data_IF_701203405836
#
_entry.id   IF_701203405836
#
_cell.length_a   1.000
_cell.length_b   1.000
_cell.length_c   1.000
_cell.angle_alpha   90.00
_cell.angle_beta   90.00
_cell.angle_gamma   90.00
#
_symmetry.space_group_name_H-M   'P 1'
#
loop_
_entity.id
_entity.type
_entity.pdbx_description
1 polymer ?
#
# COMPACT_ATOMS: atom_id res chain seq x y z
N UNK A 1 -81.22 22.78 -9.75
CA UNK A 1 -80.75 21.77 -9.01
C UNK A 1 -81.00 20.26 -9.56
N UNK A 2 -79.74 19.81 -10.39
CA UNK A 2 -79.79 18.40 -10.46
C UNK A 2 -78.39 18.03 -11.01
N UNK A 3 -77.51 18.06 -10.68
CA UNK A 3 -75.89 17.48 -11.33
C UNK A 3 -75.85 15.65 -12.17
N UNK A 4 -75.70 16.05 -13.17
CA UNK A 4 -75.60 14.43 -13.56
C UNK A 4 -73.83 14.37 -13.36
N UNK A 5 -73.39 13.12 -12.39
CA UNK A 5 -72.47 12.83 -12.32
C UNK A 5 -72.08 12.00 -13.82
N UNK A 6 -70.92 11.54 -14.61
CA UNK A 6 -70.65 11.44 -15.60
C UNK A 6 -69.71 10.17 -14.89
N UNK A 7 -69.78 9.16 -14.60
CA UNK A 7 -68.66 8.01 -14.40
C UNK A 7 -68.10 7.70 -15.14
N UNK A 8 -66.53 8.09 -15.05
CA UNK A 8 -65.45 7.54 -16.32
C UNK A 8 -64.93 6.56 -15.98
N UNK A 9 -65.38 5.11 -16.61
CA UNK A 9 -64.41 4.24 -16.49
C UNK A 9 -63.33 4.12 -16.92
N UNK A 10 -61.88 4.01 -15.68
CA UNK A 10 -61.06 3.82 -16.11
C UNK A 10 -60.63 2.44 -15.95
N UNK A 11 -60.27 1.94 -17.18
CA UNK A 11 -59.72 0.53 -17.06
C UNK A 11 -58.66 0.30 -16.44
N UNK A 12 -58.36 -0.68 -15.36
CA UNK A 12 -56.75 -0.71 -14.34
C UNK A 12 -56.45 -1.84 -15.73
N UNK A 13 -55.22 -1.27 -15.99
CA UNK A 13 -54.18 -2.08 -16.96
C UNK A 13 -53.15 -2.70 -15.64
N UNK A 14 -53.51 -4.12 -15.74
CA UNK A 14 -52.92 -4.98 -14.57
C UNK A 14 -51.66 -4.10 -14.62
N UNK A 15 -50.48 -3.96 -13.80
CA UNK A 15 -49.13 -4.24 -13.80
C UNK A 15 -48.21 -5.63 -13.57
N UNK A 16 -47.87 -5.84 -14.90
CA UNK A 16 -46.96 -6.71 -15.30
C UNK A 16 -46.10 -6.75 -13.74
N UNK A 17 -45.85 -8.02 -13.31
CA UNK A 17 -45.10 -8.62 -12.24
C UNK A 17 -43.82 -8.89 -12.74
N UNK A 18 -43.46 -8.28 -12.28
CA UNK A 18 -41.51 -8.36 -12.55
C UNK A 18 -40.93 -9.18 -11.54
N UNK A 19 -40.77 -10.50 -11.67
CA UNK A 19 -40.27 -11.28 -10.99
C UNK A 19 -39.12 -11.26 -10.66
N UNK A 20 -38.51 -10.65 -9.87
CA UNK A 20 -37.31 -10.61 -9.49
C UNK A 20 -37.04 -11.95 -9.04
N UNK A 21 -36.68 -12.95 -9.48
CA UNK A 21 -35.98 -14.17 -9.21
C UNK A 21 -34.33 -13.73 -8.31
N UNK A 22 -34.31 -13.97 -7.03
CA UNK A 22 -33.01 -13.91 -6.52
C UNK A 22 -32.34 -14.19 -6.97
N UNK A 23 -31.27 -14.30 -7.84
CA UNK A 23 -29.41 -14.74 -8.24
C UNK A 23 -28.79 -15.26 -6.84
N UNK A 24 -28.56 -16.35 -6.49
CA UNK A 24 -27.94 -17.18 -5.47
C UNK A 24 -26.45 -16.26 -5.56
N UNK A 25 -26.43 -15.29 -4.81
CA UNK A 25 -24.81 -15.00 -5.07
C UNK A 25 -24.29 -16.05 -3.87
N UNK A 26 -23.38 -17.10 -4.85
CA UNK A 26 -22.69 -17.84 -4.42
C UNK A 26 -21.25 -17.30 -3.27
N UNK A 27 -21.44 -17.40 -1.87
CA UNK A 27 -20.37 -16.92 -1.29
C UNK A 27 -19.72 -18.49 -1.21
N UNK A 28 -18.08 -18.20 -1.40
CA UNK A 28 -17.18 -19.09 -1.35
C UNK A 28 -17.96 -20.34 0.02
N UNK A 29 -17.74 -21.67 -0.23
CA UNK A 29 -18.35 -22.63 1.20
C UNK A 29 -16.65 -22.46 1.74
N UNK A 30 -16.79 -22.37 3.41
CA UNK A 30 -15.89 -22.34 4.14
C UNK A 30 -15.81 -24.02 4.00
N UNK A 31 -14.52 -24.79 3.28
CA UNK A 31 -14.48 -25.91 2.98
C UNK A 31 -14.12 -26.18 4.58
N UNK A 32 -14.82 -27.84 5.19
CA UNK A 32 -14.32 -28.89 5.67
C UNK A 32 -12.96 -28.79 5.49
N UNK A 33 -12.42 -28.80 6.98
CA UNK A 33 -11.23 -29.10 7.53
C UNK A 33 -11.17 -30.20 7.61
N UNK A 34 -10.91 -31.30 6.78
CA UNK A 34 -10.12 -32.33 6.50
C UNK A 34 -8.76 -32.65 7.06
N UNK A 35 -8.45 -33.04 8.21
CA UNK A 35 -6.93 -33.16 9.31
C UNK A 35 -5.90 -33.26 7.75
N UNK A 36 -5.27 -31.93 7.91
CA UNK A 36 -3.77 -32.19 7.25
C UNK A 36 -2.77 -32.96 7.98
N UNK A 37 -2.54 -34.00 7.91
CA UNK A 37 -1.12 -34.67 8.51
C UNK A 37 -0.27 -34.11 7.37
N UNK A 38 0.64 -32.78 8.50
CA UNK A 38 1.92 -32.18 8.23
C UNK A 38 2.81 -33.12 7.96
N UNK A 39 2.80 -34.09 6.85
CA UNK A 39 4.48 -35.00 6.83
C UNK A 39 5.69 -33.76 7.29
N UNK A 40 6.23 -33.83 8.26
CA UNK A 40 7.87 -33.17 7.99
C UNK A 40 8.66 -33.64 6.69
N UNK A 41 8.96 -33.17 5.94
CA UNK A 41 9.54 -33.54 4.72
C UNK A 41 11.08 -32.68 4.92
N UNK A 42 12.12 -33.93 6.08
CA UNK A 42 13.53 -33.26 5.90
C UNK A 42 13.92 -32.89 4.70
N UNK A 43 14.60 -32.35 4.02
CA UNK A 43 14.94 -31.72 2.94
C UNK A 43 16.70 -31.62 3.55
N UNK A 44 17.03 -32.81 3.42
CA UNK A 44 18.37 -33.17 3.07
C UNK A 44 18.83 -32.58 1.65
N UNK A 45 19.87 -31.55 1.40
CA UNK A 45 19.75 -31.09 -0.06
C UNK A 45 20.68 -32.26 -0.74
N UNK A 46 20.16 -33.29 -1.74
CA UNK A 46 21.60 -34.19 -2.02
C UNK A 46 21.37 -33.41 -3.37
N UNK A 47 23.04 -33.25 -3.91
CA UNK A 47 23.40 -32.18 -4.61
C UNK A 47 23.28 -33.35 -5.88
N UNK A 48 22.58 -33.21 -7.00
CA UNK A 48 22.64 -33.60 -8.26
C UNK A 48 23.79 -33.49 -8.55
N UNK A 49 23.88 -35.48 -9.10
CA UNK A 49 24.97 -35.95 -9.82
C UNK A 49 25.04 -37.37 -10.09
N UNK A 50 24.16 -37.75 -11.14
CA UNK A 50 24.77 -38.93 -11.83
C UNK A 50 23.30 -39.61 -12.99
N UNK A 51 23.69 -39.42 -13.80
CA UNK A 51 23.57 -39.96 -15.10
C UNK A 51 22.35 -41.20 -15.04
N UNK A 52 21.25 -41.23 -15.45
CA UNK A 52 20.16 -42.70 -15.57
C UNK A 52 21.26 -43.71 -16.01
N UNK A 53 22.12 -44.10 -15.21
CA UNK A 53 22.36 -45.94 -16.03
C UNK A 53 21.58 -46.52 -14.55
N UNK A 54 21.22 -47.63 -16.35
CA UNK A 54 20.23 -48.64 -16.00
C UNK A 54 21.15 -49.49 -15.00
N UNK A 55 20.94 -49.42 -14.03
CA UNK A 55 21.25 -50.61 -12.90
C UNK A 55 20.42 -52.05 -12.97
N UNK A 56 20.83 -52.44 -14.16
CA UNK A 56 20.24 -53.99 -14.38
C UNK A 56 21.08 -54.13 -13.13
N UNK A 57 19.66 -54.93 -12.16
CA UNK A 57 19.71 -56.26 -11.09
C UNK A 57 21.52 -57.51 -11.83
N UNK A 58 22.36 -57.24 -11.36
CA UNK A 58 23.54 -58.06 -12.00
C UNK A 58 22.90 -59.85 -11.75
N UNK A 59 22.87 -60.37 -12.62
CA UNK A 59 23.13 -61.52 -12.91
C UNK A 59 23.99 -62.16 -11.66
N UNK A 60 23.30 -63.60 -11.94
CA UNK A 60 23.97 -64.87 -10.56
C UNK A 60 25.61 -64.79 -10.81
N UNK A 61 25.77 -64.75 -12.16
CA UNK A 61 27.10 -65.24 -12.67
C UNK A 61 27.71 -63.72 -12.82
N UNK A 62 27.54 -61.90 -12.38
CA UNK A 62 28.27 -60.98 -12.40
C UNK A 62 28.57 -60.61 -10.83
N UNK A 63 28.19 -61.57 -9.89
CA UNK A 63 28.62 -60.81 -8.79
C UNK A 63 29.80 -61.47 -8.33
N UNK A 64 30.97 -60.39 -7.24
CA UNK A 64 31.55 -61.04 -7.13
C UNK A 64 31.73 -62.22 -6.30
N UNK A 65 32.42 -62.72 -6.23
CA UNK A 65 33.23 -64.48 -5.40
C UNK A 65 33.08 -64.24 -4.28
N UNK A 66 32.20 -64.20 -3.50
CA UNK A 66 32.27 -63.76 -1.75
C UNK A 66 33.06 -64.62 -1.23
N UNK A 67 34.38 -63.96 -0.61
CA UNK A 67 35.31 -63.95 0.35
C UNK A 67 35.40 -65.49 0.95
N UNK A 68 36.24 -66.55 1.08
CA UNK A 68 36.00 -67.79 1.39
C UNK A 68 35.54 -67.52 2.99
N UNK A 69 36.37 -67.02 3.58
CA UNK A 69 35.85 -66.85 5.19
C UNK A 69 34.43 -65.95 5.31
N UNK A 70 34.21 -64.91 4.23
CA UNK A 70 32.60 -64.60 4.51
C UNK A 70 31.23 -65.45 4.11
N UNK A 71 32.24 -66.73 3.01
CA UNK A 71 31.09 -67.92 3.02
C UNK A 71 31.22 -68.67 3.99
N UNK A 72 32.03 -68.95 4.73
CA UNK A 72 31.78 -70.02 6.07
C UNK A 72 31.53 -69.29 7.20
N UNK A 73 31.38 -68.07 7.10
CA UNK A 73 30.91 -66.76 8.81
C UNK A 73 29.11 -66.85 8.17
N UNK A 74 28.81 -66.83 7.06
CA UNK A 74 27.25 -66.82 6.22
C UNK A 74 27.13 -68.49 6.57
N UNK A 75 27.41 -69.42 6.31
CA UNK A 75 27.49 -70.76 6.33
C UNK A 75 27.33 -71.33 7.80
N UNK A 76 28.08 -70.91 8.59
CA UNK A 76 27.85 -71.45 10.24
C UNK A 76 27.16 -70.17 11.37
N UNK A 77 26.26 -69.04 9.96
CA UNK A 77 25.60 -68.56 10.72
C UNK A 77 24.50 -69.15 11.81
N UNK A 78 24.34 -68.81 13.26
CA UNK A 78 23.24 -69.47 13.60
C UNK A 78 22.41 -68.39 14.36
N UNK A 79 21.35 -68.37 13.56
CA UNK A 79 20.02 -67.10 13.74
C UNK A 79 19.57 -67.39 14.59
N UNK A 80 19.76 -67.96 15.84
CA UNK A 80 19.14 -68.56 17.45
C UNK A 80 20.41 -67.47 17.91
N UNK A 81 21.57 -66.81 17.58
CA UNK A 81 22.20 -66.32 18.19
C UNK A 81 21.94 -64.46 17.97
N UNK A 82 20.85 -64.37 17.51
CA UNK A 82 20.72 -62.81 17.26
C UNK A 82 19.17 -62.49 18.11
N UNK A 83 19.36 -61.45 18.90
CA UNK A 83 18.60 -61.15 19.68
C UNK A 83 17.09 -60.74 19.59
N UNK A 84 16.75 -62.25 19.87
CA UNK A 84 15.26 -62.06 19.95
C UNK A 84 14.33 -60.02 19.88
N UNK A 85 14.14 -59.46 19.05
CA UNK A 85 13.59 -58.30 19.06
C UNK A 85 12.09 -58.49 19.54
N UNK A 86 12.20 -58.44 21.04
CA UNK A 86 10.63 -58.24 21.29
C UNK A 86 9.88 -57.00 20.80
N UNK A 87 8.62 -57.67 19.93
CA UNK A 87 7.59 -56.77 19.70
C UNK A 87 6.24 -56.26 20.46
N UNK A 88 6.29 -55.29 20.99
CA UNK A 88 5.10 -54.89 21.77
C UNK A 88 4.34 -54.32 20.92
N UNK A 89 3.17 -55.10 20.93
CA UNK A 89 1.53 -54.46 20.32
C UNK A 89 1.31 -53.24 21.16
N UNK A 90 1.56 -52.10 20.87
CA UNK A 90 1.05 -50.80 22.15
C UNK A 90 -0.66 -51.09 21.70
N UNK A 91 -1.35 -51.81 22.27
CA UNK A 91 -2.75 -51.47 22.32
C UNK A 91 -3.66 -51.21 23.21
N UNK A 92 -2.92 -49.65 23.56
CA UNK A 92 -3.32 -48.98 24.58
C UNK A 92 -5.25 -48.65 24.49
N UNK A 93 -5.66 -48.94 25.02
CA UNK A 93 -7.26 -49.09 25.42
C UNK A 93 -7.53 -47.08 25.80
N UNK A 94 -8.36 -46.78 25.08
CA UNK A 94 -9.08 -45.24 25.16
C UNK A 94 -8.81 -45.32 26.68
N UNK A 95 -8.32 -43.73 27.38
CA UNK A 95 -8.26 -43.48 28.59
C UNK A 95 -9.62 -43.03 29.03
N UNK A 96 -10.53 -43.31 30.15
CA UNK A 96 -11.25 -42.77 30.52
C UNK A 96 -11.46 -40.94 30.80
N UNK A 97 -10.52 -40.33 30.48
CA UNK A 97 -10.53 -38.91 29.53
C UNK A 97 -11.05 -39.23 28.60
N UNK A 98 -10.56 -40.11 27.55
CA UNK A 98 -10.76 -39.61 26.02
C UNK A 98 -11.99 -39.97 25.80
N UNK A 99 -12.47 -41.73 26.48
CA UNK A 99 -14.01 -41.39 26.56
C UNK A 99 -15.18 -40.40 27.34
N UNK A 100 -14.62 -39.84 28.43
CA UNK A 100 -15.84 -38.56 28.64
C UNK A 100 -15.45 -37.47 27.64
N UNK A 101 -14.67 -37.16 27.05
CA UNK A 101 -14.38 -36.27 26.17
C UNK A 101 -14.91 -36.24 24.63
N UNK A 102 -15.33 -37.53 23.75
CA UNK A 102 -15.99 -38.43 23.17
C UNK A 102 -17.46 -38.31 23.41
N UNK A 103 -18.05 -38.13 25.02
CA UNK A 103 -19.25 -38.36 25.15
C UNK A 103 -20.02 -37.12 25.51
N UNK A 104 -19.45 -35.94 25.84
CA UNK A 104 -19.05 -34.59 25.79
C UNK A 104 -19.19 -33.98 24.16
N UNK A 105 -18.52 -34.34 23.44
CA UNK A 105 -18.73 -34.04 22.04
C UNK A 105 -20.02 -34.33 21.39
N UNK A 106 -20.53 -35.81 21.57
CA UNK A 106 -21.24 -36.39 20.88
C UNK A 106 -22.68 -35.50 21.87
N UNK A 107 -22.77 -35.44 23.07
CA UNK A 107 -24.15 -34.41 23.40
C UNK A 107 -23.83 -33.27 22.85
N UNK A 108 -22.81 -32.73 22.78
CA UNK A 108 -22.76 -31.55 22.10
C UNK A 108 -23.56 -31.26 20.83
N UNK A 109 -22.78 -32.63 19.83
CA UNK A 109 -23.60 -32.73 18.12
C UNK A 109 -24.73 -32.92 18.08
N UNK A 110 -25.63 -33.81 19.37
CA UNK A 110 -26.97 -34.33 19.53
C UNK A 110 -27.75 -33.26 19.82
N UNK A 111 -27.35 -31.74 20.95
CA UNK A 111 -27.95 -31.44 21.28
C UNK A 111 -28.64 -29.97 20.18
N UNK A 112 -27.07 -29.88 19.36
CA UNK A 112 -27.33 -28.86 18.24
C UNK A 112 -28.36 -29.43 17.25
N UNK A 113 -27.97 -30.70 17.00
CA UNK A 113 -28.72 -31.55 15.99
C UNK A 113 -30.04 -31.61 16.43
N UNK A 114 -30.73 -31.69 17.60
CA UNK A 114 -31.83 -31.83 18.07
C UNK A 114 -32.83 -30.32 18.28
N UNK A 115 -31.68 -29.34 17.63
CA UNK A 115 -32.20 -27.96 18.69
C UNK A 115 -33.55 -27.52 17.42
N UNK A 116 -34.29 -27.09 18.48
CA UNK A 116 -35.77 -26.67 18.05
C UNK A 116 -36.17 -25.23 18.07
N UNK A 117 -35.81 -24.65 16.61
CA UNK A 117 -35.67 -23.03 16.16
C UNK A 117 -37.30 -22.70 16.36
N UNK A 118 -37.93 -23.37 16.75
CA UNK A 118 -39.66 -22.61 17.66
C UNK A 118 -39.16 -22.00 18.98
N UNK A 119 -37.80 -22.22 19.83
CA UNK A 119 -37.42 -21.86 21.03
C UNK A 119 -37.31 -20.70 21.06
N UNK A 120 -36.29 -20.42 19.91
CA UNK A 120 -36.06 -18.86 19.01
C UNK A 120 -37.11 -17.95 19.21
N UNK A 121 -36.42 -16.85 20.43
CA UNK A 121 -37.65 -15.19 20.31
C UNK A 121 -37.61 -14.52 18.87
N UNK A 122 -38.40 -14.46 18.38
CA UNK A 122 -38.88 -14.12 17.19
C UNK A 122 -38.02 -12.46 17.00
N UNK A 123 -37.02 -12.24 16.64
CA UNK A 123 -36.88 -10.99 16.44
C UNK A 123 -37.68 -10.44 15.26
N UNK A 124 -38.57 -8.91 15.69
CA UNK A 124 -39.46 -7.93 14.46
C UNK A 124 -38.21 -7.07 14.02
N UNK A 125 -37.97 -7.77 13.23
CA UNK A 125 -37.10 -6.56 11.92
C UNK A 125 -37.72 -5.66 11.44
N UNK A 126 -37.85 -4.63 12.19
CA UNK A 126 -38.38 -3.28 11.45
C UNK A 126 -37.59 -2.98 10.34
N UNK A 127 -37.85 -3.30 8.61
CA UNK A 127 -37.62 -2.58 7.22
C UNK A 127 -37.86 -1.24 7.22
N UNK A 128 -37.48 -0.08 7.65
CA UNK A 128 -37.94 1.30 7.65
C UNK A 128 -37.30 1.81 6.44
N UNK A 129 -38.02 1.72 5.69
CA UNK A 129 -39.19 2.75 4.48
C UNK A 129 -39.32 3.92 4.32
N UNK A 130 -37.85 4.33 4.65
CA UNK A 130 -38.02 5.90 5.33
C UNK A 130 -38.19 6.47 3.32
N UNK A 131 -39.56 7.14 2.79
CA UNK A 131 -39.62 8.13 1.31
C UNK A 131 -38.80 9.19 1.92
N UNK A 132 -38.01 9.91 0.83
CA UNK A 132 -37.38 10.73 0.71
C UNK A 132 -38.73 12.16 1.04
N UNK A 133 -37.81 12.64 1.68
CA UNK A 133 -38.89 13.97 2.63
C UNK A 133 -39.09 15.00 1.80
N UNK A 134 -39.65 16.00 1.94
CA UNK A 134 -39.73 17.13 0.65
C UNK A 134 -38.53 18.01 0.89
N UNK A 135 -37.96 18.09 1.88
CA UNK A 135 -36.28 18.40 2.11
C UNK A 135 -35.54 18.03 1.15
N UNK A 136 -35.02 16.71 1.22
CA UNK A 136 -34.49 15.38 0.38
C UNK A 136 -34.65 16.05 -1.31
N UNK A 137 -35.90 16.11 -1.62
CA UNK A 137 -36.43 16.22 -3.30
C UNK A 137 -36.16 17.94 -3.48
N UNK A 138 -36.69 18.87 -2.11
CA UNK A 138 -36.15 20.11 -2.80
C UNK A 138 -34.76 20.42 -2.83
N UNK A 139 -33.53 19.81 -2.18
CA UNK A 139 -31.82 19.78 -1.95
C UNK A 139 -32.01 19.42 -3.09
N UNK A 140 -32.28 18.17 -4.22
CA UNK A 140 -31.95 17.13 -5.08
C UNK A 140 -32.16 18.41 -6.09
N UNK A 141 -33.41 18.97 -6.18
CA UNK A 141 -33.51 20.26 -7.64
C UNK A 141 -32.86 21.31 -7.46
N UNK A 142 -32.81 22.02 -6.62
CA UNK A 142 -31.08 22.89 -6.13
C UNK A 142 -30.08 22.29 -6.68
N UNK A 143 -29.50 21.08 -5.85
CA UNK A 143 -28.29 20.95 -6.73
C UNK A 143 -28.36 20.57 -8.39
N UNK A 144 -28.83 19.59 -8.98
CA UNK A 144 -29.43 19.43 -10.43
C UNK A 144 -29.54 20.78 -10.72
N UNK A 145 -30.86 22.26 -10.81
CA UNK A 145 -30.28 23.08 -11.50
C UNK A 145 -29.13 24.26 -11.52
N UNK A 146 -28.15 23.92 -10.26
CA UNK A 146 -26.53 23.85 -10.14
C UNK A 146 -26.25 23.39 -11.41
N UNK A 147 -26.01 22.16 -11.25
CA UNK A 147 -25.19 21.64 -12.23
C UNK A 147 -25.42 22.00 -13.91
N UNK A 148 -26.91 21.93 -13.94
CA UNK A 148 -27.30 22.31 -15.83
C UNK A 148 -27.08 23.60 -15.24
N UNK A 149 -26.83 24.22 -14.64
CA UNK A 149 -26.21 25.93 -14.83
C UNK A 149 -25.27 26.18 -15.34
N UNK A 150 -24.23 25.38 -14.71
CA UNK A 150 -22.66 25.45 -15.12
C UNK A 150 -22.39 24.56 -16.25
N UNK A 151 -23.12 23.38 -16.48
CA UNK A 151 -22.73 22.90 -17.64
C UNK A 151 -23.50 24.05 -18.89
N UNK A 152 -24.45 24.28 -18.61
CA UNK A 152 -24.94 25.53 -19.39
C UNK A 152 -23.85 26.97 -19.68
N UNK A 153 -23.48 26.67 -18.88
CA UNK A 153 -22.45 28.27 -18.60
C UNK A 153 -21.55 28.52 -19.68
N UNK A 154 -22.19 30.19 -20.48
CA UNK A 154 -21.23 30.21 -21.65
C UNK A 154 -20.32 31.42 -21.30
N UNK A 155 -19.21 30.77 -21.22
CA UNK A 155 -17.93 31.44 -21.04
C UNK A 155 -17.82 33.16 -21.96
N UNK A 156 -18.54 32.70 -22.80
CA UNK A 156 -18.33 33.79 -24.48
C UNK A 156 -19.01 35.71 -23.46
N UNK A 157 -19.69 35.07 -22.45
CA UNK A 157 -20.17 35.97 -21.96
C UNK A 157 -19.66 36.59 -20.71
N UNK A 158 -18.49 36.21 -19.99
CA UNK A 158 -17.49 36.43 -19.03
C UNK A 158 -16.77 37.93 -19.84
N UNK A 159 -16.48 39.16 -18.99
CA UNK A 159 -16.01 40.41 -19.48
C UNK A 159 -14.45 39.98 -19.84
N UNK A 160 -14.20 40.13 -20.68
CA UNK A 160 -12.19 39.81 -20.93
C UNK A 160 -12.05 40.69 -19.95
N UNK A 161 -10.93 40.50 -19.14
CA UNK A 161 -9.65 41.24 -18.73
C UNK A 161 -8.64 41.17 -19.08
N UNK A 162 -8.11 41.65 -19.45
CA UNK A 162 -6.49 41.98 -19.25
C UNK A 162 -5.66 42.10 -18.45
N UNK A 163 -5.15 40.56 -18.92
CA UNK A 163 -4.03 40.15 -17.63
C UNK A 163 -2.34 41.07 -17.65
N UNK A 164 -2.15 42.54 -17.65
CA UNK A 164 -0.97 42.73 -17.49
C UNK A 164 0.63 42.49 -16.62
N UNK A 165 0.91 41.20 -17.32
CA UNK A 165 2.35 40.79 -16.76
C UNK A 165 3.34 41.54 -16.06
N UNK A 166 3.61 41.97 -15.52
CA UNK A 166 4.47 42.97 -14.92
C UNK A 166 6.04 42.95 -15.45
N UNK A 167 6.45 42.37 -16.31
CA UNK A 167 7.84 41.82 -16.76
C UNK A 167 8.38 43.18 -17.48
N UNK A 168 8.08 44.40 -17.35
CA UNK A 168 8.68 45.56 -17.73
C UNK A 168 9.78 45.60 -17.64
N UNK A 169 10.56 45.73 -19.12
CA UNK A 169 12.06 45.73 -18.89
C UNK A 169 12.42 47.08 -18.41
N UNK A 170 13.30 47.72 -17.74
CA UNK A 170 14.31 48.52 -17.48
C UNK A 170 13.97 49.70 -18.81
N UNK A 171 13.48 51.00 -18.41
CA UNK A 171 13.40 51.77 -19.02
C UNK A 171 14.12 52.60 -19.64
N UNK A 172 14.33 53.32 -20.74
CA UNK A 172 15.40 53.94 -21.42
C UNK A 172 16.20 54.46 -20.21
N UNK A 173 15.85 55.66 -19.62
CA UNK A 173 16.60 56.37 -18.61
C UNK A 173 17.63 55.65 -17.65
N UNK A 174 16.43 54.44 -16.89
CA UNK A 174 17.10 53.35 -16.01
C UNK A 174 18.62 52.67 -16.42
N UNK A 175 18.40 52.63 -18.12
CA UNK A 175 19.98 51.99 -18.12
C UNK A 175 20.68 53.03 -18.50
N UNK A 176 20.73 54.09 -19.27
CA UNK A 176 21.33 55.45 -19.43
C UNK A 176 22.36 55.79 -18.15
N UNK A 177 21.08 55.78 -16.90
CA UNK A 177 22.11 55.98 -15.52
C UNK A 177 22.63 54.67 -15.18
N UNK A 178 22.42 53.75 -15.41
CA UNK A 178 23.54 52.64 -15.23
C UNK A 178 25.04 52.59 -16.06
N UNK A 179 24.24 53.19 -17.00
CA UNK A 179 25.52 53.18 -18.11
C UNK A 179 26.67 54.57 -17.44
N UNK A 180 26.11 55.36 -17.20
CA UNK A 180 26.47 56.44 -16.52
C UNK A 180 27.26 56.21 -15.31
N UNK A 181 26.76 55.59 -14.30
CA UNK A 181 27.43 55.22 -13.13
C UNK A 181 28.60 53.81 -13.02
N UNK A 182 28.18 53.39 -14.38
CA UNK A 182 29.43 52.01 -14.69
C UNK A 182 30.57 52.76 -15.22
N UNK A 183 30.73 54.18 -15.69
CA UNK A 183 31.64 54.92 -16.85
C UNK A 183 32.37 55.45 -15.62
N UNK A 184 31.48 55.91 -14.35
CA UNK A 184 32.53 56.38 -13.65
C UNK A 184 32.99 55.56 -12.55
N UNK A 185 32.62 54.78 -12.36
CA UNK A 185 33.30 53.77 -11.28
C UNK A 185 34.34 53.18 -12.09
N UNK A 186 34.78 52.95 -13.64
CA UNK A 186 35.41 52.38 -14.11
C UNK A 186 36.64 53.54 -14.54
N UNK A 187 36.54 54.71 -14.41
CA UNK A 187 37.23 56.26 -14.82
C UNK A 187 37.94 55.86 -13.31
N UNK A 188 37.36 55.46 -12.07
CA UNK A 188 37.79 55.99 -11.13
C UNK A 188 38.69 54.75 -10.90
N UNK A 189 38.44 53.46 -11.19
CA UNK A 189 39.55 52.21 -10.97
C UNK A 189 40.60 52.29 -11.51
N UNK A 190 40.58 52.91 -13.03
CA UNK A 190 41.48 52.91 -14.16
C UNK A 190 42.50 54.40 -13.85
N UNK A 191 41.99 55.15 -12.99
CA UNK A 191 42.66 56.30 -12.29
C UNK A 191 44.15 56.13 -12.38
N UNK A 192 45.18 56.54 -13.24
CA UNK A 192 46.29 56.92 -13.18
C UNK A 192 47.09 58.05 -11.87
N UNK A 193 47.29 57.39 -11.22
CA UNK A 193 47.60 58.91 -10.40
C UNK A 193 49.00 59.29 -10.60
N UNK A 194 49.66 59.18 -10.94
CA UNK A 194 51.19 59.46 -11.79
C UNK A 194 50.93 60.44 -12.81
N UNK A 195 49.75 60.69 -13.00
CA UNK A 195 48.97 61.85 -14.15
C UNK A 195 48.81 63.03 -13.85
N UNK A 196 48.75 62.52 -12.34
CA UNK A 196 48.71 64.18 -11.93
C UNK A 196 50.03 65.12 -11.77
N UNK A 197 49.77 66.15 -11.67
CA UNK A 197 50.44 67.32 -12.07
C UNK A 197 51.50 67.81 -10.58
N UNK A 198 52.84 67.70 -10.39
CA UNK A 198 53.15 68.46 -9.23
C UNK A 198 52.77 69.04 -8.83
N UNK A 199 52.19 69.98 -7.70
CA UNK A 199 52.00 70.94 -7.20
C UNK A 199 52.56 71.49 -5.95
N UNK A 200 53.29 72.37 -5.65
CA UNK A 200 54.20 72.40 -4.48
C UNK A 200 53.01 73.33 -3.63
N UNK A 201 52.45 72.73 -2.31
CA UNK A 201 51.70 73.02 -1.57
C UNK A 201 52.40 73.68 -0.86
N UNK A 202 52.47 75.13 -0.47
CA UNK A 202 52.82 75.94 0.95
C UNK A 202 51.89 75.93 1.93
N UNK A 203 52.09 75.13 2.92
CA UNK A 203 51.59 75.33 4.27
C UNK A 203 51.51 76.30 4.92
N UNK A 204 50.60 76.87 5.49
CA UNK A 204 51.07 78.20 5.97
C UNK A 204 51.28 78.33 7.21
N UNK A 205 51.82 77.66 7.97
CA UNK A 205 52.09 77.62 9.76
C UNK A 205 52.83 76.18 9.40
N UNK A 206 54.19 76.31 8.67
CA UNK A 206 55.34 74.94 8.96
C UNK A 206 55.81 74.93 10.55
N UNK A 207 55.32 73.16 10.71
CA UNK A 207 55.93 73.65 12.44
C UNK A 207 57.17 74.03 12.70
N UNK A 208 57.82 74.75 13.32
CA UNK A 208 59.15 75.46 13.46
C UNK A 208 59.77 73.98 13.66
N UNK A 209 61.22 73.90 12.26
CA UNK A 209 62.35 73.37 12.16
C UNK A 209 62.76 73.26 13.36
N UNK A 210 63.68 71.96 13.24
CA UNK A 210 64.28 71.23 14.78
C UNK A 210 65.50 72.01 15.07
N UNK A 211 66.34 72.89 14.21
CA UNK A 211 67.19 73.67 14.46
C UNK A 211 66.51 75.32 14.48
N UNK A 212 65.47 75.68 14.25
CA UNK A 212 65.09 76.98 14.74
C UNK A 212 64.56 76.77 16.43
N UNK A 213 64.20 75.92 16.40
CA UNK A 213 63.78 75.50 18.36
C UNK A 213 65.12 74.93 19.26
N UNK A 214 65.99 74.46 18.43
CA UNK A 214 67.45 74.89 18.91
C UNK A 214 67.92 76.13 19.14
N UNK A 215 67.74 77.03 18.31
CA UNK A 215 68.23 78.21 18.23
C UNK A 215 67.73 79.54 18.98
N UNK A 216 66.25 79.01 19.42
CA UNK A 216 65.48 79.66 20.40
C UNK A 216 65.99 79.11 21.44
N UNK A 217 66.07 77.78 22.13
CA UNK A 217 66.52 77.05 23.51
C UNK A 217 67.89 77.67 23.69
N UNK A 218 68.56 77.61 22.90
CA UNK A 218 70.04 78.25 23.25
C UNK A 218 70.45 79.55 22.92
N UNK A 219 69.36 80.53 23.10
CA UNK A 219 69.77 82.33 23.06
C UNK A 219 68.79 82.22 24.14
#
# INVERSE_FOLDING_TARGET
>A
MTGVTQTRSSSASAPKAITNTPTPHRHPLLGSWTSHTLWIKNSRPEKELCSASIMSSPSLNELPKVAVDLKSQLEGFNPSNMKHAVTQEKTVLPTAEDVKQERQHNNLIQDVENFSTDRLKRAATQEKFVLPNAQDVASEKTQKALIEGVEAFDSSKLKPTETQEKNLLPDKDAIEQEKGQQQLIAGIENFNPKSLKHTETQEKNPLPTKEAIAQEKGA
#
